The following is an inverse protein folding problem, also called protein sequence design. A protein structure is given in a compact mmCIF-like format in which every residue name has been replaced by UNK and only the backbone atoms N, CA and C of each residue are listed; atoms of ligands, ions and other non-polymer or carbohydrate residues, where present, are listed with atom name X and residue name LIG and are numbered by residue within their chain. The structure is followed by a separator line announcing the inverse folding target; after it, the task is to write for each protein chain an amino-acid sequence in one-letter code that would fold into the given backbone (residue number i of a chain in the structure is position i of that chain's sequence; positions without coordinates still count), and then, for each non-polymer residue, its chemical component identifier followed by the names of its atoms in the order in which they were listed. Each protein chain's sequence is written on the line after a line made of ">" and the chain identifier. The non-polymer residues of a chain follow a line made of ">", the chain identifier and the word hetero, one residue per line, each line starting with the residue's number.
data_IF_778866612156
#
_entry.id   IF_778866612156
#
_cell.length_a   1.000
_cell.length_b   1.000
_cell.length_c   1.000
_cell.angle_alpha   90.00
_cell.angle_beta   90.00
_cell.angle_gamma   90.00
#
_symmetry.space_group_name_H-M   'P 1'
#
loop_
_entity.id
_entity.type
_entity.pdbx_description
1 polymer ?
#
# COMPACT_ATOMS: atom_id res chain seq x y z
N UNK A 1 -45.92 -51.76 32.47
CA UNK A 1 -44.71 -51.54 32.94
C UNK A 1 -44.01 -50.79 32.07
N UNK A 2 -43.87 -51.68 30.55
CA UNK A 2 -43.65 -51.16 29.39
C UNK A 2 -43.21 -49.94 28.88
N UNK A 3 -44.13 -48.95 29.57
CA UNK A 3 -44.71 -47.81 28.72
C UNK A 3 -43.79 -46.30 29.64
N UNK A 4 -43.47 -46.47 30.76
CA UNK A 4 -42.74 -45.13 31.60
C UNK A 4 -41.32 -45.36 31.25
N UNK A 5 -40.38 -46.53 31.43
CA UNK A 5 -38.59 -46.61 30.08
C UNK A 5 -39.02 -46.06 29.12
N UNK A 6 -39.91 -46.37 28.13
CA UNK A 6 -39.79 -45.94 26.90
C UNK A 6 -40.01 -44.42 27.04
N UNK A 7 -40.75 -44.09 28.28
CA UNK A 7 -40.50 -42.08 27.99
C UNK A 7 -39.10 -41.70 28.75
N UNK A 8 -39.30 -42.10 29.28
CA UNK A 8 -37.66 -41.94 29.87
C UNK A 8 -36.51 -41.96 29.18
N UNK A 9 -36.55 -43.39 28.22
CA UNK A 9 -35.15 -43.25 27.53
C UNK A 9 -35.55 -42.05 26.23
N UNK A 10 -36.77 -41.87 25.47
CA UNK A 10 -36.60 -40.86 24.39
C UNK A 10 -36.54 -39.31 25.34
N UNK A 11 -36.80 -38.89 26.44
CA UNK A 11 -36.43 -37.68 26.95
C UNK A 11 -35.18 -37.38 27.00
N UNK A 12 -34.14 -38.66 27.57
CA UNK A 12 -32.79 -38.60 27.94
C UNK A 12 -32.18 -38.50 26.58
N UNK A 13 -32.80 -39.23 25.55
CA UNK A 13 -32.14 -39.08 23.84
C UNK A 13 -32.96 -37.35 23.56
N UNK A 14 -33.64 -37.14 23.84
CA UNK A 14 -33.61 -35.63 23.37
C UNK A 14 -32.92 -34.60 24.46
N UNK A 15 -32.85 -34.79 25.38
CA UNK A 15 -31.78 -33.81 25.96
C UNK A 15 -30.24 -33.69 25.57
N UNK A 16 -29.19 -35.08 25.43
CA UNK A 16 -28.61 -35.45 24.71
C UNK A 16 -28.46 -34.65 23.56
N UNK A 17 -29.17 -34.83 22.61
CA UNK A 17 -29.48 -34.19 20.98
C UNK A 17 -29.54 -32.90 21.54
N UNK A 18 -30.36 -32.13 22.23
CA UNK A 18 -30.30 -30.75 22.50
C UNK A 18 -28.66 -30.14 22.88
N UNK A 19 -28.10 -31.08 23.70
CA UNK A 19 -27.14 -30.57 24.43
C UNK A 19 -25.64 -30.81 23.44
N UNK A 20 -25.80 -31.61 22.35
CA UNK A 20 -25.03 -31.67 21.50
C UNK A 20 -24.58 -30.50 20.28
N UNK A 21 -26.37 -30.21 19.96
CA UNK A 21 -26.35 -29.34 18.84
C UNK A 21 -26.09 -28.26 19.37
N UNK A 22 -26.18 -27.67 20.83
CA UNK A 22 -25.59 -26.45 21.35
C UNK A 22 -24.11 -26.25 21.37
N UNK A 23 -23.48 -27.60 21.38
CA UNK A 23 -22.51 -27.88 21.63
C UNK A 23 -21.11 -27.39 20.24
N UNK A 24 -22.21 -28.00 19.28
CA UNK A 24 -21.75 -27.76 18.02
C UNK A 24 -21.74 -26.80 17.44
N UNK A 25 -22.76 -25.60 17.96
CA UNK A 25 -23.49 -24.14 17.60
C UNK A 25 -22.56 -23.26 18.01
N UNK A 26 -22.10 -23.98 19.01
CA UNK A 26 -21.32 -22.99 19.65
C UNK A 26 -19.77 -23.14 19.13
N UNK A 27 -19.29 -24.33 19.14
CA UNK A 27 -18.17 -24.55 18.27
C UNK A 27 -18.11 -23.99 16.66
N UNK A 28 -19.19 -23.91 16.05
CA UNK A 28 -19.23 -23.18 14.55
C UNK A 28 -19.42 -21.87 14.56
N UNK A 29 -19.60 -20.91 15.90
CA UNK A 29 -20.37 -19.55 15.56
C UNK A 29 -18.41 -19.07 16.23
N UNK A 30 -17.76 -19.72 17.14
CA UNK A 30 -16.17 -19.51 17.59
C UNK A 30 -15.44 -19.27 16.34
N UNK A 31 -15.68 -20.81 15.28
CA UNK A 31 -14.30 -20.00 14.38
C UNK A 31 -14.89 -19.16 12.90
N UNK A 32 -16.02 -18.69 13.14
CA UNK A 32 -16.74 -17.70 11.98
C UNK A 32 -16.13 -16.68 12.37
N UNK A 33 -15.86 -16.04 14.10
CA UNK A 33 -15.16 -14.85 13.96
C UNK A 33 -14.02 -14.96 14.46
N UNK A 34 -13.08 -15.75 13.77
CA UNK A 34 -11.82 -15.68 13.69
C UNK A 34 -11.23 -15.52 12.42
N UNK A 35 -12.25 -15.02 11.62
CA UNK A 35 -11.76 -14.19 10.15
C UNK A 35 -10.98 -13.17 10.62
N UNK A 36 -9.81 -13.22 10.91
CA UNK A 36 -8.81 -11.93 11.28
C UNK A 36 -9.96 -10.63 10.34
N UNK A 37 -9.87 -9.67 11.46
CA UNK A 37 -10.28 -8.50 10.99
C UNK A 37 -9.04 -7.64 9.50
N UNK A 38 -9.17 -8.03 8.31
CA UNK A 38 -7.71 -7.40 7.39
C UNK A 38 -7.37 -6.02 8.18
N UNK A 39 -6.69 -5.60 8.00
CA UNK A 39 -6.24 -4.41 8.72
C UNK A 39 -6.19 -3.28 7.23
N UNK A 40 -6.71 -2.27 7.85
CA UNK A 40 -6.77 -1.55 6.70
C UNK A 40 -4.82 -0.78 6.42
N UNK A 41 -4.83 -0.43 5.27
CA UNK A 41 -3.38 0.30 4.64
C UNK A 41 -3.39 1.23 4.16
N UNK A 42 -2.20 1.70 4.21
CA UNK A 42 -2.31 3.65 3.93
C UNK A 42 -2.62 3.87 2.14
N UNK A 43 -3.73 3.74 2.20
CA UNK A 43 -3.99 3.99 0.55
C UNK A 43 -3.92 5.74 0.01
N UNK A 44 -2.82 6.35 0.26
CA UNK A 44 -2.85 7.47 0.30
C UNK A 44 -3.88 9.00 0.57
N UNK A 45 -3.49 9.98 -0.27
CA UNK A 45 -2.79 10.13 -1.67
C UNK A 45 -1.44 10.09 -1.05
N UNK A 46 -0.83 9.27 -2.42
CA UNK A 46 1.03 8.85 -3.05
C UNK A 46 1.49 10.15 -3.26
N UNK A 47 2.44 10.18 -2.93
CA UNK A 47 3.40 11.33 -4.40
C UNK A 47 4.60 10.29 -4.93
N UNK A 48 4.39 10.23 -5.89
CA UNK A 48 4.93 9.22 -6.45
C UNK A 48 5.93 9.10 -8.01
N UNK A 49 6.82 8.63 -8.41
CA UNK A 49 7.65 8.29 -10.05
C UNK A 49 8.13 6.68 -10.08
N UNK A 50 8.16 6.39 -11.14
CA UNK A 50 8.61 4.91 -11.68
C UNK A 50 9.67 5.76 -12.67
N UNK A 51 10.67 4.79 -12.41
CA UNK A 51 12.24 5.58 -13.33
C UNK A 51 11.97 4.33 -13.70
N UNK A 52 13.14 3.97 -14.74
CA UNK A 52 13.82 2.86 -15.40
C UNK A 52 15.28 2.17 -15.00
N UNK A 53 15.37 1.28 -15.02
CA UNK A 53 16.54 0.68 -14.03
C UNK A 53 17.43 0.72 -14.70
N UNK A 54 17.73 1.44 -15.91
CA UNK A 54 18.51 1.80 -17.05
C UNK A 54 19.35 0.73 -17.19
N UNK A 55 18.80 0.00 -18.10
CA UNK A 55 19.93 -1.39 -18.47
C UNK A 55 20.34 -2.20 -17.21
N UNK A 56 20.11 -2.08 -15.68
CA UNK A 56 20.55 -3.07 -15.06
C UNK A 56 19.25 -3.66 -14.29
N UNK A 57 19.02 -5.38 -14.80
CA UNK A 57 18.17 -6.01 -13.80
C UNK A 57 17.78 -5.43 -12.55
N UNK A 58 16.35 -5.20 -12.43
CA UNK A 58 16.19 -4.79 -11.02
C UNK A 58 15.10 -5.87 -10.27
N UNK A 59 15.47 -7.47 -10.60
CA UNK A 59 14.99 -8.65 -10.57
C UNK A 59 15.49 -9.00 -9.03
N UNK A 60 16.63 -8.35 -8.23
CA UNK A 60 16.70 -9.09 -7.23
C UNK A 60 17.15 -8.27 -5.95
N UNK A 61 17.58 -8.78 -5.07
CA UNK A 61 17.67 -8.20 -3.49
C UNK A 61 18.53 -6.90 -3.80
N UNK A 62 19.55 -7.40 -4.40
CA UNK A 62 20.74 -6.38 -4.31
C UNK A 62 20.34 -4.72 -5.34
N UNK A 63 19.56 -4.94 -6.20
CA UNK A 63 18.95 -3.72 -6.61
C UNK A 63 18.43 -2.63 -5.40
N UNK A 64 17.76 -3.37 -4.35
CA UNK A 64 17.43 -2.11 -2.93
C UNK A 64 18.94 -1.05 -2.64
N UNK A 65 19.92 -1.98 -2.67
CA UNK A 65 20.88 -0.86 -2.63
C UNK A 65 21.36 -0.28 -3.70
N UNK A 66 20.95 -0.11 -4.79
CA UNK A 66 21.58 0.41 -5.97
C UNK A 66 20.53 2.14 -6.07
N UNK A 67 21.20 3.17 -5.61
CA UNK A 67 20.90 4.41 -5.85
C UNK A 67 19.94 4.80 -7.58
N UNK A 68 19.01 4.05 -7.73
CA UNK A 68 18.63 5.00 -9.27
C UNK A 68 17.78 5.97 -9.32
N UNK A 69 17.62 6.59 -7.90
CA UNK A 69 17.15 8.21 -8.50
C UNK A 69 18.52 8.87 -8.80
N UNK A 70 19.53 8.60 -8.22
CA UNK A 70 20.61 9.53 -8.83
C UNK A 70 21.31 8.56 -9.58
N UNK A 71 21.42 7.96 -10.38
CA UNK A 71 21.60 7.54 -11.78
C UNK A 71 20.65 8.23 -12.72
N UNK A 72 19.50 8.03 -12.48
CA UNK A 72 18.56 8.29 -13.59
C UNK A 72 18.22 9.91 -13.38
N UNK A 73 18.85 10.63 -12.23
CA UNK A 73 18.89 12.06 -12.52
C UNK A 73 20.33 12.80 -12.85
N UNK A 74 21.45 11.87 -12.81
CA UNK A 74 22.79 12.27 -13.17
C UNK A 74 23.53 12.73 -11.72
N UNK A 75 23.25 12.10 -10.80
CA UNK A 75 23.45 12.66 -9.40
C UNK A 75 22.97 13.80 -8.65
N UNK A 76 21.62 14.34 -9.12
CA UNK A 76 21.17 15.57 -8.31
C UNK A 76 20.57 15.37 -7.44
N UNK A 77 20.13 14.09 -6.94
CA UNK A 77 19.01 13.62 -5.90
C UNK A 77 19.59 11.90 -5.66
N UNK A 78 19.88 12.20 -4.34
CA UNK A 78 19.87 10.99 -3.54
C UNK A 78 18.65 10.17 -2.75
N UNK A 79 18.21 9.07 -3.13
CA UNK A 79 17.28 7.95 -2.32
C UNK A 79 17.01 8.96 -0.59
N UNK A 80 18.39 8.60 -0.76
CA UNK A 80 18.26 9.18 1.11
C UNK A 80 18.07 10.87 1.25
N UNK A 81 18.50 11.66 0.19
CA UNK A 81 17.95 12.99 0.57
C UNK A 81 16.65 13.09 0.40
N UNK A 82 15.64 12.06 -0.17
CA UNK A 82 14.24 12.38 -0.13
C UNK A 82 14.11 11.88 0.61
N UNK A 83 14.07 10.71 1.03
CA UNK A 83 13.67 10.30 2.66
C UNK A 83 13.66 11.01 3.41
N UNK A 84 14.60 11.86 3.81
CA UNK A 84 15.30 12.85 4.81
C UNK A 84 13.89 14.39 4.87
N UNK A 85 13.53 14.29 3.65
CA UNK A 85 13.04 15.55 3.29
C UNK A 85 13.52 16.99 2.70
N UNK A 86 14.91 16.72 2.34
CA UNK A 86 16.17 17.88 2.29
C UNK A 86 15.67 18.38 1.41
N UNK A 87 15.90 17.29 0.21
CA UNK A 87 15.72 17.76 -1.51
C UNK A 87 14.47 18.48 -1.95
N UNK A 88 14.03 19.74 -2.01
CA UNK A 88 12.85 20.03 -2.36
C UNK A 88 13.05 20.23 -4.10
N UNK A 89 12.26 19.35 -4.96
CA UNK A 89 12.67 19.48 -6.32
C UNK A 89 11.24 20.12 -6.85
N UNK A 90 11.39 21.62 -7.13
CA UNK A 90 11.51 22.41 -8.06
C UNK A 90 12.89 22.39 -8.90
N UNK A 91 13.85 22.07 -8.47
CA UNK A 91 14.97 22.16 -8.75
C UNK A 91 15.70 20.58 -10.27
N UNK A 92 14.45 19.96 -10.64
CA UNK A 92 15.18 18.11 -11.42
C UNK A 92 14.26 18.48 -12.73
N UNK A 93 15.30 19.16 -13.14
CA UNK A 93 15.18 19.27 -14.83
C UNK A 93 16.14 17.93 -15.24
N UNK A 94 16.13 16.89 -15.82
CA UNK A 94 17.00 16.49 -16.12
C UNK A 94 17.15 16.31 -17.86
N UNK A 95 18.54 16.26 -18.39
CA UNK A 95 18.72 16.40 -20.22
C UNK A 95 17.94 15.25 -20.58
N UNK A 96 16.96 15.73 -21.37
CA UNK A 96 15.93 15.05 -22.11
C UNK A 96 14.53 15.13 -21.57
N UNK A 97 13.79 15.43 -20.51
CA UNK A 97 12.54 14.92 -20.02
C UNK A 97 12.50 15.88 -18.42
N UNK A 98 11.37 15.71 -18.28
CA UNK A 98 10.95 16.06 -16.57
C UNK A 98 10.89 14.85 -15.71
N UNK A 99 11.45 14.56 -14.39
CA UNK A 99 11.20 13.82 -13.67
C UNK A 99 10.16 14.70 -12.72
N UNK A 100 8.62 13.73 -13.29
CA UNK A 100 7.35 14.16 -12.85
C UNK A 100 6.64 13.24 -11.83
N UNK A 101 6.88 13.74 -10.73
CA UNK A 101 6.29 13.15 -9.35
C UNK A 101 4.61 13.52 -9.72
N UNK A 102 3.73 12.05 -9.68
CA UNK A 102 2.42 12.31 -10.01
C UNK A 102 1.78 12.58 -8.56
N UNK A 103 0.98 12.18 -8.58
CA UNK A 103 -0.47 11.99 -7.20
C UNK A 103 -1.23 11.40 -7.38
N UNK A 104 -0.95 9.86 -6.48
CA UNK A 104 -2.70 8.62 -6.60
C UNK A 104 -2.96 8.14 -5.31
N UNK A 105 -3.66 6.98 -5.70
CA UNK A 105 -4.33 6.40 -4.78
C UNK A 105 -3.65 4.98 -4.73
N UNK A 106 -2.85 3.94 -4.22
CA UNK A 106 -2.60 2.69 -4.18
C UNK A 106 -4.15 1.99 -3.81
N UNK A 107 -4.08 1.01 -5.16
CA UNK A 107 -5.27 0.32 -5.30
C UNK A 107 -5.87 -0.50 -4.16
N UNK A 108 -7.11 -0.67 -3.94
CA UNK A 108 -8.19 -1.77 -3.01
C UNK A 108 -7.31 -2.99 -3.51
N UNK A 109 -7.61 -4.04 -2.17
CA UNK A 109 -7.42 -5.39 -2.08
C UNK A 109 -8.36 -5.95 -3.18
N UNK A 110 -7.82 -6.69 -4.35
CA UNK A 110 -8.91 -7.13 -5.07
C UNK A 110 -8.70 -8.52 -5.31
N UNK A 111 -9.56 -9.37 -5.31
CA UNK A 111 -9.63 -11.38 -5.49
C UNK A 111 -8.68 -11.52 -6.01
N UNK A 112 -8.24 -11.15 -7.22
CA UNK A 112 -7.51 -11.63 -8.32
C UNK A 112 -6.86 -10.57 -8.26
N UNK A 113 -5.25 -11.53 -8.18
CA UNK A 113 -4.01 -10.82 -8.57
C UNK A 113 -3.90 -8.78 -7.97
N UNK A 114 -3.38 -9.05 -6.46
CA UNK A 114 -3.41 -7.56 -6.27
C UNK A 114 -2.03 -6.66 -7.18
N UNK A 115 -2.44 -5.63 -7.85
CA UNK A 115 -1.17 -4.94 -8.72
C UNK A 115 -0.98 -3.06 -8.13
N UNK A 116 -1.35 -3.37 -6.74
CA UNK A 116 -1.83 -1.87 -6.50
C UNK A 116 -0.84 -0.54 -7.03
N UNK A 117 0.56 -1.07 -6.85
CA UNK A 117 1.37 0.07 -7.78
C UNK A 117 0.96 0.02 -9.79
N UNK A 118 1.30 -1.23 -9.87
CA UNK A 118 1.10 -0.68 -11.39
C UNK A 118 -0.13 -0.62 -11.94
N UNK A 119 -1.31 -0.57 -11.45
CA UNK A 119 -2.48 0.25 -11.29
C UNK A 119 -2.25 1.44 -11.34
N UNK A 120 -1.40 1.95 -10.52
CA UNK A 120 -1.69 3.28 -10.14
C UNK A 120 -0.36 4.27 -11.07
N UNK A 121 0.50 3.32 -11.52
CA UNK A 121 1.65 3.90 -12.55
C UNK A 121 0.89 3.86 -13.72
N UNK A 122 0.05 2.68 -14.35
CA UNK A 122 -0.18 2.38 -16.09
C UNK A 122 -1.95 3.61 -16.21
N UNK A 123 -2.33 3.93 -15.11
CA UNK A 123 -2.81 4.81 -15.19
C UNK A 123 -2.49 6.35 -15.38
N UNK A 124 -1.46 6.73 -15.59
CA UNK A 124 -0.69 7.80 -15.56
C UNK A 124 -0.28 8.10 -16.85
N UNK A 125 -0.18 7.53 -18.14
CA UNK A 125 0.22 7.21 -19.01
C UNK A 125 2.12 7.51 -19.20
N UNK A 126 2.11 6.95 -17.98
CA UNK A 126 4.10 7.40 -17.72
C UNK A 126 4.86 6.74 -18.94
N UNK A 127 4.29 5.47 -19.75
CA UNK A 127 5.23 5.03 -20.40
C UNK A 127 4.15 4.40 -21.95
N UNK A 128 4.33 4.45 -22.45
CA UNK A 128 3.64 3.60 -23.72
C UNK A 128 4.78 2.40 -24.09
N UNK A 129 5.70 2.24 -23.20
CA UNK A 129 6.61 0.81 -24.22
C UNK A 129 6.78 -0.24 -23.12
N UNK A 130 5.88 -0.28 -21.73
CA UNK A 130 5.99 -1.05 -20.86
C UNK A 130 7.11 -1.38 -19.90
N UNK A 131 6.75 -1.11 -18.30
CA UNK A 131 7.61 -0.81 -17.23
C UNK A 131 8.77 -2.56 -17.01
N UNK A 132 8.32 -3.31 -17.73
CA UNK A 132 9.58 -4.23 -17.06
C UNK A 132 10.78 -3.72 -16.86
N UNK A 133 11.80 -4.21 -15.61
CA UNK A 133 12.60 -3.51 -15.30
C UNK A 133 12.74 -1.94 -14.81
N UNK A 134 11.37 -1.73 -13.95
CA UNK A 134 11.26 -0.70 -13.41
C UNK A 134 11.48 -0.19 -11.89
N UNK A 135 11.50 1.06 -11.20
CA UNK A 135 11.33 1.12 -9.90
C UNK A 135 10.66 2.18 -9.81
N UNK A 136 9.46 1.59 -8.48
CA UNK A 136 8.63 2.51 -8.11
C UNK A 136 9.37 2.90 -6.70
N UNK A 137 9.46 4.89 -6.50
CA UNK A 137 9.23 5.50 -5.75
C UNK A 137 7.85 6.25 -5.01
N UNK A 138 8.00 6.15 -4.21
CA UNK A 138 6.13 6.47 -3.27
C UNK A 138 6.78 7.41 -2.55
N UNK A 139 6.02 8.46 -1.96
CA UNK A 139 6.94 9.52 -0.60
C UNK A 139 4.89 9.79 0.15
N UNK A 140 4.72 9.68 1.45
CA UNK A 140 3.58 9.84 1.90
C UNK A 140 4.16 10.90 3.38
N UNK A 141 3.46 11.98 3.95
CA UNK A 141 3.47 12.49 4.90
C UNK A 141 2.43 12.31 6.03
N UNK A 142 2.64 11.90 7.04
CA UNK A 142 1.71 11.83 7.77
C UNK A 142 1.60 12.29 9.41
N UNK A 143 0.60 13.27 9.76
CA UNK A 143 0.66 13.91 10.35
C UNK A 143 0.38 13.45 11.98
N UNK A 144 1.14 13.42 12.74
CA UNK A 144 0.86 12.43 14.10
C UNK A 144 0.53 13.62 14.77
N UNK A 145 -0.43 13.35 15.87
CA UNK A 145 -0.99 14.14 17.10
C UNK A 145 -0.15 14.29 18.34
N UNK A 146 0.22 13.32 18.68
CA UNK A 146 1.21 12.69 19.48
C UNK A 146 2.69 11.63 19.24
N UNK A 147 3.32 12.03 19.89
CA UNK A 147 4.84 11.04 20.20
C UNK A 147 3.98 9.49 20.23
N UNK A 148 4.72 8.45 19.48
CA UNK A 148 4.59 7.29 19.91
C UNK A 148 6.07 6.43 19.83
N UNK A 149 6.63 5.79 20.55
CA UNK A 149 7.64 5.09 20.95
C UNK A 149 7.24 3.78 20.38
N UNK A 150 5.95 3.77 19.95
CA UNK A 150 5.93 2.07 19.93
C UNK A 150 4.95 1.51 18.86
N UNK A 151 4.43 2.47 17.66
CA UNK A 151 3.96 2.69 16.88
C UNK A 151 4.12 0.94 15.88
N UNK A 152 3.35 0.10 15.52
CA UNK A 152 3.35 -1.17 15.20
C UNK A 152 3.13 -0.62 13.38
N UNK A 153 4.16 -0.82 12.58
CA UNK A 153 4.04 -1.12 10.91
C UNK A 153 3.67 -2.55 10.66
N UNK A 154 2.32 -2.13 9.68
CA UNK A 154 2.43 -3.98 9.20
C UNK A 154 2.18 -3.70 8.03
N UNK A 155 2.95 -4.53 7.02
CA UNK A 155 3.54 -4.90 5.65
C UNK A 155 3.75 -5.83 5.13
N UNK A 156 3.67 -6.11 3.73
CA UNK A 156 3.44 -6.97 2.98
C UNK A 156 4.01 -6.27 1.97
N UNK A 157 4.52 -7.44 0.02
CA UNK A 157 4.80 -6.44 -0.73
C UNK A 157 4.83 -7.74 -1.79
N UNK A 158 5.14 -7.58 -2.44
CA UNK A 158 4.91 -9.04 -3.89
C UNK A 158 6.71 -8.76 -4.17
N UNK A 159 7.08 -7.97 -4.43
CA UNK A 159 8.60 -7.73 -4.91
C UNK A 159 9.52 -7.49 -4.02
N UNK A 160 10.22 -6.40 -3.95
CA UNK A 160 11.76 -6.01 -3.13
C UNK A 160 11.02 -4.62 -2.87
N UNK A 161 10.81 -4.67 -1.35
CA UNK A 161 10.78 -2.73 -0.55
C UNK A 161 11.75 -2.53 -0.04
N UNK A 162 12.17 -1.51 0.54
CA UNK A 162 12.79 -0.90 1.02
C UNK A 162 11.75 0.62 1.23
N UNK A 163 11.92 0.56 2.70
CA UNK A 163 10.95 1.94 3.78
C UNK A 163 11.84 2.39 4.75
N UNK A 164 11.51 4.04 4.04
CA UNK A 164 12.38 4.75 5.35
C UNK A 164 11.17 5.50 5.93
N UNK A 165 11.94 6.13 7.16
CA UNK A 165 10.79 6.68 8.07
C UNK A 165 11.73 7.70 8.98
N UNK A 166 11.50 9.53 8.42
CA UNK A 166 12.05 9.86 8.63
C UNK A 166 13.65 9.95 7.99
N UNK A 167 14.80 9.65 6.78
CA UNK A 167 15.04 9.53 6.30
C UNK A 167 16.05 8.25 6.84
N UNK A 168 15.44 7.62 7.64
CA UNK A 168 16.17 6.45 8.43
C UNK A 168 15.06 5.14 8.01
N UNK A 169 15.88 4.05 6.87
CA UNK A 169 16.05 2.70 6.88
C UNK A 169 15.13 1.97 8.10
N UNK A 170 13.44 1.68 7.95
CA UNK A 170 12.86 0.59 8.77
C UNK A 170 12.57 0.00 8.56
N UNK A 171 12.68 -0.67 6.85
CA UNK A 171 12.29 -2.30 6.62
C UNK A 171 13.24 -2.16 5.19
N UNK A 172 13.87 -3.31 4.84
CA UNK A 172 13.82 -3.56 3.78
C UNK A 172 13.97 -5.29 3.51
N UNK A 173 13.49 -5.73 2.35
CA UNK A 173 12.94 -6.95 1.82
C UNK A 173 14.28 -8.34 1.93
N UNK A 174 14.80 -8.62 2.47
CA UNK A 174 15.37 -10.29 1.91
C UNK A 174 15.19 -10.73 0.44
N UNK A 175 13.80 -11.20 0.63
CA UNK A 175 13.11 -11.48 -0.27
C UNK A 175 12.27 -11.38 -1.00
N UNK A 176 11.40 -12.00 -2.25
CA UNK A 176 10.56 -11.90 -2.66
C UNK A 176 9.71 -12.54 -1.54
N UNK A 177 8.35 -11.56 -1.57
CA UNK A 177 6.99 -12.37 -1.50
C UNK A 177 5.89 -12.73 -2.30
N UNK A 178 5.46 -13.93 -2.52
CA UNK A 178 4.23 -13.98 -4.02
C UNK A 178 3.15 -14.33 -3.28
N UNK A 179 3.38 -14.42 -1.83
CA UNK A 179 1.93 -15.22 -1.30
C UNK A 179 1.06 -13.54 -0.91
N UNK A 180 0.10 -13.47 -1.15
CA UNK A 180 -1.08 -12.77 -0.21
C UNK A 180 -0.45 -11.75 0.51
N UNK A 181 -0.21 -10.28 -0.47
CA UNK A 181 1.11 -8.97 0.12
C UNK A 181 -0.18 -8.76 0.70
N UNK A 182 -1.63 -9.17 0.49
CA UNK A 182 -2.68 -8.23 1.48
C UNK A 182 -3.11 -8.58 3.10
N UNK A 183 -2.50 -9.49 3.77
CA UNK A 183 -2.36 -9.66 4.73
C UNK A 183 -1.31 -9.18 6.01
N UNK A 184 -0.26 -8.50 4.85
CA UNK A 184 0.86 -7.56 5.90
C UNK A 184 0.79 -8.16 6.86
N UNK A 185 1.73 -9.67 6.84
CA UNK A 185 2.18 -10.66 7.84
C UNK A 185 3.31 -10.28 8.55
N UNK A 186 4.04 -9.08 7.78
CA UNK A 186 5.15 -8.66 8.36
C UNK A 186 5.10 -7.24 9.68
N UNK A 187 5.21 -7.29 10.33
CA UNK A 187 5.28 -6.41 11.76
C UNK A 187 6.37 -6.14 12.33
N UNK A 188 6.76 -4.88 12.59
CA UNK A 188 7.62 -4.47 13.62
C UNK A 188 7.52 -2.61 14.27
N UNK A 189 8.18 -2.49 15.23
CA UNK A 189 7.99 -1.36 15.95
C UNK A 189 8.40 -0.01 15.43
N UNK A 190 8.08 1.43 15.06
CA UNK A 190 9.04 2.47 15.19
C UNK A 190 8.30 3.76 15.54
N UNK A 191 9.42 4.16 15.86
CA UNK A 191 8.93 5.63 16.45
C UNK A 191 8.34 7.10 15.60
N UNK A 192 7.32 7.23 15.95
CA UNK A 192 6.58 8.22 15.55
C UNK A 192 6.83 9.59 16.53
N UNK A 193 7.54 10.61 15.61
CA UNK A 193 7.60 12.01 15.99
C UNK A 193 6.27 12.79 16.18
N UNK A 194 5.96 13.33 16.83
CA UNK A 194 4.41 13.65 17.18
C UNK A 194 4.81 15.24 15.86
N UNK A 195 3.85 15.51 15.04
CA UNK A 195 3.88 16.51 13.92
C UNK A 195 3.92 15.66 12.41
N UNK A 196 4.65 16.50 11.46
CA UNK A 196 5.27 15.68 10.32
C UNK A 196 5.95 14.53 10.83
N UNK A 197 5.90 13.05 9.70
CA UNK A 197 6.63 11.94 9.33
C UNK A 197 6.54 11.74 7.92
N UNK A 198 7.72 11.83 7.57
CA UNK A 198 7.90 11.50 5.77
C UNK A 198 8.37 9.96 5.91
N UNK A 199 7.42 8.78 5.78
CA UNK A 199 7.08 7.64 4.95
C UNK A 199 7.47 8.07 3.63
N UNK A 200 8.55 7.19 3.09
CA UNK A 200 9.07 7.16 1.96
C UNK A 200 9.58 5.29 1.60
N UNK A 201 8.95 4.79 0.27
CA UNK A 201 9.21 3.93 -0.27
C UNK A 201 9.73 3.58 -1.40
N UNK A 202 10.59 2.78 -1.57
CA UNK A 202 11.00 2.04 -2.67
C UNK A 202 10.80 0.80 -2.77
N UNK A 203 10.15 0.10 -4.30
CA UNK A 203 9.69 -0.73 -4.90
C UNK A 203 10.96 -1.07 -6.18
N UNK A 204 11.19 -2.22 -6.34
CA UNK A 204 11.45 -2.61 -7.29
C UNK A 204 10.73 -3.58 -8.01
N UNK A 205 10.87 -3.58 -9.25
CA UNK A 205 9.77 -4.61 -10.10
C UNK A 205 10.32 -5.87 -10.65
N UNK A 206 9.22 -6.48 -10.76
CA UNK A 206 8.95 -8.14 -10.94
C UNK A 206 7.88 -8.73 -11.20
N UNK A 207 7.21 -9.67 -11.04
CA UNK A 207 5.95 -9.90 -11.24
C UNK A 207 4.79 -9.79 -10.24
N UNK A 208 4.41 -8.64 -10.58
CA UNK A 208 3.17 -7.87 -9.92
C UNK A 208 3.61 -7.27 -8.82
N UNK A 209 3.27 -5.78 -8.50
CA UNK A 209 3.58 -4.37 -8.31
C UNK A 209 2.71 -3.81 -6.57
N UNK A 210 3.57 -4.37 -6.33
CA UNK A 210 2.82 -4.41 -4.30
C UNK A 210 3.11 -3.77 -3.66
N UNK A 211 2.55 -2.99 -2.63
CA UNK A 211 2.95 -2.54 -1.34
C UNK A 211 1.77 -1.90 -0.76
N UNK A 212 1.94 -3.14 0.46
CA UNK A 212 0.55 -2.64 1.67
C UNK A 212 1.08 -1.96 3.13
N UNK A 213 1.30 -0.73 3.20
CA UNK A 213 2.04 -0.75 4.50
C UNK A 213 0.58 -0.05 5.50
N UNK A 214 0.88 -0.30 6.62
CA UNK A 214 -0.44 -0.01 7.67
C UNK A 214 0.79 0.42 9.10
N UNK A 215 0.11 1.82 9.72
CA UNK A 215 0.82 2.08 10.80
C UNK A 215 -0.27 2.16 11.54
N UNK A 216 0.01 1.36 12.95
CA UNK A 216 -1.20 1.58 14.19
C UNK A 216 -0.87 2.87 15.06
N UNK A 217 -1.28 3.87 14.36
CA UNK A 217 -1.20 5.24 14.94
C UNK A 217 -2.23 5.82 14.33
N UNK A 218 -2.58 7.18 15.11
CA UNK A 218 -3.46 7.83 15.26
C UNK A 218 -2.64 8.98 14.08
N UNK A 219 -3.12 9.27 12.76
CA UNK A 219 -2.59 10.33 11.95
C UNK A 219 -3.41 10.72 11.02
N UNK A 220 -2.77 12.11 10.37
CA UNK A 220 -3.63 12.12 9.03
C UNK A 220 -2.44 12.49 7.79
N UNK A 221 -3.25 12.17 6.94
CA UNK A 221 -2.12 12.60 5.73
C UNK A 221 -1.88 14.41 5.46
N UNK A 222 -1.04 14.86 5.18
CA UNK A 222 -0.76 16.11 5.54
C UNK A 222 -1.01 17.24 4.73
N UNK A 223 -0.73 16.98 3.34
CA UNK A 223 -1.42 17.69 2.23
C UNK A 223 -2.68 17.05 1.80
N UNK A 224 -3.62 18.21 1.33
CA UNK A 224 -5.19 18.27 0.86
C UNK A 224 -4.89 17.76 -0.74
N UNK A 225 -6.50 17.62 -0.83
CA UNK A 225 -6.53 17.15 -2.29
C UNK A 225 -7.63 18.62 -2.80
N UNK A 226 -7.73 19.20 -3.14
CA UNK A 226 -9.08 20.05 -3.79
C UNK A 226 -9.00 20.31 -5.19
N UNK A 227 -10.36 20.16 -5.53
CA UNK A 227 -10.51 19.97 -6.97
C UNK A 227 -9.77 19.09 -7.73
N UNK A 228 -9.25 18.00 -7.67
CA UNK A 228 -8.11 16.49 -7.92
C UNK A 228 -6.79 17.82 -8.34
N UNK A 229 -6.17 18.37 -7.24
CA UNK A 229 -4.89 19.10 -7.40
C UNK A 229 -4.69 18.84 -5.91
N UNK A 230 -3.47 18.73 -5.68
CA UNK A 230 -2.86 18.48 -4.24
C UNK A 230 -2.59 20.40 -4.23
N UNK A 231 -3.05 20.69 -2.93
CA UNK A 231 -3.22 21.91 -2.49
C UNK A 231 -1.76 21.96 -1.57
N UNK A 232 -1.04 22.96 -2.08
CA UNK A 232 0.55 23.05 -1.65
C UNK A 232 0.69 22.53 -0.39
N UNK A 233 1.81 21.83 0.45
CA UNK A 233 2.07 21.41 1.52
C UNK A 233 3.86 22.09 1.66
N UNK A 234 3.97 22.54 2.45
CA UNK A 234 5.47 22.88 2.41
C UNK A 234 6.23 21.73 3.10
N UNK A 235 5.40 20.87 4.13
CA UNK A 235 6.07 19.52 4.21
C UNK A 235 6.01 18.51 3.03
N UNK A 236 6.23 18.42 1.76
CA UNK A 236 6.61 17.36 0.79
C UNK A 236 7.93 18.01 0.54
N UNK A 237 8.56 16.73 0.59
CA UNK A 237 10.09 17.28 -0.30
C UNK A 237 10.08 17.75 -2.30
N UNK A 238 8.93 17.27 -2.74
CA UNK A 238 9.19 17.19 -3.82
C UNK A 238 7.61 17.75 -4.04
N UNK A 239 7.30 18.75 -5.29
CA UNK A 239 6.37 19.50 -5.66
C UNK A 239 5.68 19.00 -6.52
N UNK A 240 4.35 18.29 -6.66
CA UNK A 240 3.76 17.49 -7.86
C UNK A 240 3.55 17.85 -8.84
N UNK A 241 3.55 17.14 -9.93
CA UNK A 241 2.99 17.75 -11.03
C UNK A 241 1.53 17.93 -10.65
N UNK A 242 1.11 19.43 -11.77
CA UNK A 242 -0.13 20.33 -11.43
C UNK A 242 -1.38 19.52 -12.58
N UNK A 243 -0.66 17.95 -12.57
CA UNK A 243 -1.87 16.97 -12.89
C UNK A 243 -3.18 16.51 -12.37
N UNK A 244 -4.38 16.18 -12.90
CA UNK A 244 -5.45 15.81 -11.86
C UNK A 244 -5.02 14.38 -11.28
N UNK A 245 -5.25 14.19 -9.63
CA UNK A 245 -5.07 13.11 -9.22
C UNK A 245 -5.46 11.60 -9.77
N UNK A 246 -4.80 11.03 -9.87
CA UNK A 246 -5.00 9.94 -10.84
C UNK A 246 -5.90 8.83 -9.77
N UNK A 247 -7.18 8.65 -10.13
CA UNK A 247 -7.79 7.91 -9.47
C UNK A 247 -8.32 6.54 -10.64
N UNK A 248 -8.19 5.20 -9.65
CA UNK A 248 -8.76 4.20 -11.07
C UNK A 248 -9.89 4.71 -11.13
N UNK A 249 -10.81 5.22 -9.78
CA UNK A 249 -12.26 5.03 -9.06
C UNK A 249 -13.06 6.38 -10.18
N UNK A 250 -11.38 7.53 -10.73
CA UNK A 250 -11.98 9.08 -11.66
C UNK A 250 -12.25 8.03 -12.93
N UNK A 251 -11.51 7.28 -13.27
CA UNK A 251 -11.85 6.45 -14.62
C UNK A 251 -12.76 5.78 -14.86
N UNK A 252 -12.82 5.12 -13.89
CA UNK A 252 -14.12 3.70 -14.39
C UNK A 252 -15.53 4.83 -14.78
N UNK A 253 -15.52 6.07 -13.11
CA UNK A 253 -16.55 6.57 -13.52
C UNK A 253 -16.93 7.37 -14.89
N UNK A 254 -16.19 7.72 -15.70
CA UNK A 254 -16.02 8.01 -17.25
C UNK A 254 -16.37 7.30 -18.47
N UNK A 255 -15.32 5.71 -17.98
CA UNK A 255 -15.61 5.09 -18.98
C UNK A 255 -17.20 4.25 -18.85
N UNK A 256 -17.78 4.21 -17.33
CA UNK A 256 -19.44 3.89 -17.92
C UNK A 256 -20.10 4.91 -18.17
N UNK A 257 -19.95 6.23 -18.20
CA UNK A 257 -20.30 7.26 -18.67
C UNK A 257 -20.49 7.62 -20.66
N UNK A 258 -19.57 6.75 -20.95
CA UNK A 258 -19.02 6.62 -22.11
C UNK A 258 -19.63 5.54 -22.53
N UNK A 259 -19.81 4.60 -22.59
CA UNK A 259 -20.11 3.12 -22.65
C UNK A 259 -21.93 3.22 -22.76
N UNK A 260 -22.25 4.00 -21.95
CA UNK A 260 -23.61 4.61 -21.80
C UNK A 260 -24.52 5.23 -22.64
N UNK A 261 -23.56 6.53 -23.08
CA UNK A 261 -23.60 7.33 -24.11
C UNK A 261 -23.47 6.45 -25.99
N UNK A 262 -22.85 5.49 -26.34
CA UNK A 262 -22.92 4.76 -27.11
C UNK A 262 -23.98 3.50 -27.34
N UNK A 263 -24.91 3.07 -26.19
CA UNK A 263 -25.82 2.90 -26.31
C UNK A 263 -26.61 3.30 -26.13
N UNK A 264 -27.10 4.50 -26.46
CA UNK A 264 -28.25 5.17 -26.89
C UNK A 264 -28.51 5.69 -28.25
#
# INVERSE_FOLDING_TARGET
>A
MKGKEKLKMRVCQTHFAIGMTFVLTCLMTTTALAQGQKLDYIGGPWLYAAIPCDGIPCDDVGALETDFLSRFTGKLVLENEIAQGIVKPKDILFLGGRLTWQTGFLGGREPIFTDNIGTLVDGADLNPAGYSNAVFYGLIVLDVDKKSSGARVHLDYTAYAKIWLNGKVIYESEQRNWDEAENMTTSFVVPLERGKNLLAAKVIEGIGWNLFVNINSNFKVSYRIRNGKIVRDNSLPVEPSPSTVVTRWAALKTENHLIQRNRN
#
